data_IF_705536217969
#
_entry.id   IF_705536217969
#
_cell.length_a   1.000
_cell.length_b   1.000
_cell.length_c   1.000
_cell.angle_alpha   90.00
_cell.angle_beta   90.00
_cell.angle_gamma   90.00
#
_symmetry.space_group_name_H-M   'P 1'
#
loop_
_entity.id
_entity.type
_entity.pdbx_description
1 polymer ?
#
# COMPACT_ATOMS: atom_id res chain seq x y z
N UNK A 1 17.36 -9.74 -7.53
CA UNK A 1 16.25 -9.32 -8.34
C UNK A 1 15.85 -7.77 -7.89
N UNK A 2 15.74 -7.45 -6.61
CA UNK A 2 15.92 -6.04 -6.03
C UNK A 2 17.41 -5.72 -6.90
N UNK A 3 17.63 -4.01 -7.24
CA UNK A 3 18.56 -3.54 -7.19
C UNK A 3 19.00 -1.84 -6.75
N UNK A 4 19.52 -1.44 -6.27
CA UNK A 4 19.99 -0.16 -6.42
C UNK A 4 19.81 0.92 -7.27
N UNK A 5 19.98 2.43 -7.82
CA UNK A 5 19.12 3.06 -6.56
C UNK A 5 17.89 2.89 -6.73
N UNK A 6 17.03 1.83 -7.17
CA UNK A 6 15.72 1.74 -7.15
C UNK A 6 14.83 1.61 -5.97
N UNK A 7 14.27 2.25 -4.90
CA UNK A 7 13.62 1.99 -3.60
C UNK A 7 12.33 0.36 -4.23
N UNK A 8 12.48 -0.57 -4.07
CA UNK A 8 11.39 -0.92 -4.34
C UNK A 8 11.38 -1.72 -5.80
N UNK A 9 12.43 -1.73 -6.83
CA UNK A 9 12.45 -2.13 -8.32
C UNK A 9 11.49 -3.20 -8.56
N UNK A 10 11.06 -4.11 -8.08
CA UNK A 10 10.04 -5.13 -8.45
C UNK A 10 9.07 -4.90 -7.13
N UNK A 11 8.03 -5.13 -7.48
CA UNK A 11 6.57 -5.02 -6.48
C UNK A 11 5.76 -5.96 -6.72
N UNK A 12 5.31 -6.42 -5.83
CA UNK A 12 4.14 -7.42 -5.35
C UNK A 12 2.99 -6.63 -5.55
N UNK A 13 2.24 -6.67 -6.50
CA UNK A 13 1.19 -6.06 -7.01
C UNK A 13 -0.26 -6.08 -5.96
N UNK A 14 -1.22 -4.98 -5.94
CA UNK A 14 -2.37 -5.31 -4.98
C UNK A 14 -2.78 -5.97 -5.27
N UNK A 15 -3.62 -6.46 -4.04
CA UNK A 15 -4.90 -7.79 -4.35
C UNK A 15 -5.65 -7.75 -5.54
N UNK A 16 -5.83 -8.49 -6.67
CA UNK A 16 -6.29 -8.49 -8.23
C UNK A 16 -7.21 -8.96 -8.24
N UNK A 17 -8.20 -8.40 -9.21
CA UNK A 17 -9.71 -8.75 -9.94
C UNK A 17 -10.68 -9.36 -8.30
N UNK A 18 -10.65 -10.89 -8.02
CA UNK A 18 -11.32 -11.67 -7.15
C UNK A 18 -10.85 -11.25 -5.69
N UNK A 19 -9.32 -11.13 -5.93
CA UNK A 19 -8.65 -10.71 -4.27
C UNK A 19 -8.71 -8.90 -4.11
N UNK A 20 -9.58 -8.15 -5.30
CA UNK A 20 -9.95 -6.94 -4.43
C UNK A 20 -11.24 -6.63 -3.65
N UNK A 21 -10.84 -7.37 -2.72
CA UNK A 21 -11.81 -7.04 -1.65
C UNK A 21 -10.90 -6.99 0.40
N UNK A 22 -11.86 -6.96 1.50
CA UNK A 22 -11.28 -6.71 2.75
C UNK A 22 -9.83 -7.80 3.10
N UNK A 23 -10.40 -9.19 2.39
CA UNK A 23 -9.54 -10.45 3.18
C UNK A 23 -8.67 -10.93 2.27
N UNK A 24 -8.35 -10.59 0.67
CA UNK A 24 -7.81 -10.35 -0.13
C UNK A 24 -6.55 -9.53 -0.08
N UNK A 25 -6.39 -8.40 0.27
CA UNK A 25 -6.21 -7.00 0.69
C UNK A 25 -4.90 -6.78 1.72
N UNK A 26 -5.97 -7.78 2.84
CA UNK A 26 -5.33 -8.22 4.33
C UNK A 26 -4.09 -8.81 3.96
N UNK A 27 -4.41 -10.07 3.47
CA UNK A 27 -3.92 -11.32 3.11
C UNK A 27 -2.38 -10.80 2.17
N UNK A 28 -2.69 -10.15 0.93
CA UNK A 28 -1.46 -9.23 0.49
C UNK A 28 -0.55 -8.39 1.01
N UNK A 29 -1.35 -7.58 1.81
CA UNK A 29 -0.49 -6.50 2.33
C UNK A 29 0.19 -7.40 3.57
N UNK A 30 -0.22 -8.07 4.58
CA UNK A 30 0.42 -9.02 5.41
C UNK A 30 1.72 -9.53 4.68
N UNK A 31 1.50 -10.22 3.46
CA UNK A 31 2.66 -11.20 2.46
C UNK A 31 3.29 -10.03 2.03
N UNK A 32 3.02 -8.77 1.77
CA UNK A 32 4.56 -7.91 1.35
C UNK A 32 5.10 -7.58 2.49
N UNK A 33 4.16 -7.75 3.87
CA UNK A 33 4.78 -6.56 4.99
C UNK A 33 5.78 -8.24 5.88
N UNK A 34 6.12 -8.72 5.43
CA UNK A 34 6.10 -10.16 5.78
C UNK A 34 7.49 -10.61 4.94
N UNK A 35 7.61 -10.46 4.13
CA UNK A 35 8.20 -10.65 2.83
C UNK A 35 8.97 -9.79 2.07
N UNK A 36 8.91 -8.38 2.54
CA UNK A 36 9.25 -7.52 1.90
C UNK A 36 9.00 -6.55 2.39
N UNK A 37 9.07 -4.88 1.96
CA UNK A 37 9.00 -3.54 2.30
C UNK A 37 7.51 -2.74 2.18
N UNK A 38 7.01 -2.95 3.01
CA UNK A 38 5.24 -2.48 3.11
C UNK A 38 5.68 -0.85 2.66
N UNK A 39 6.89 -0.08 3.23
CA UNK A 39 7.10 1.38 2.81
C UNK A 39 7.25 1.78 1.56
N UNK A 40 7.35 0.83 0.80
CA UNK A 40 8.34 0.84 -0.45
C UNK A 40 7.39 0.66 -1.40
N UNK A 41 5.59 -0.06 -1.37
CA UNK A 41 4.52 -0.47 -2.09
C UNK A 41 3.67 0.67 -2.53
N UNK A 42 3.63 0.81 -3.86
CA UNK A 42 3.14 1.53 -4.80
C UNK A 42 1.54 2.06 -4.94
N UNK A 43 1.25 0.72 -3.76
CA UNK A 43 -0.38 1.45 -3.37
C UNK A 43 -1.30 0.45 -4.64
N UNK A 44 -2.52 0.82 -4.78
CA UNK A 44 -3.68 0.89 -4.80
C UNK A 44 -4.02 1.32 -6.46
N UNK A 45 -4.57 0.66 -7.36
CA UNK A 45 -5.09 0.39 -8.49
C UNK A 45 -6.58 0.21 -8.57
N UNK A 46 -7.71 0.71 -9.43
CA UNK A 46 -8.99 -0.02 -9.64
C UNK A 46 -9.00 -0.84 -10.21
N UNK A 47 -8.24 -1.50 -11.77
CA UNK A 47 -8.37 -1.64 -12.39
C UNK A 47 -9.92 -2.07 -13.30
N UNK A 48 -10.26 -0.99 -12.95
CA UNK A 48 -12.05 -0.86 -13.82
C UNK A 48 -12.11 -0.06 -15.03
N UNK A 49 -12.84 -0.57 -15.61
CA UNK A 49 -13.99 0.49 -17.02
C UNK A 49 -14.78 1.20 -15.95
N UNK A 50 -15.06 1.12 -14.73
CA UNK A 50 -15.65 2.46 -14.01
C UNK A 50 -15.90 3.57 -13.59
N UNK A 51 -16.13 4.77 -14.03
CA UNK A 51 -16.09 6.11 -13.22
C UNK A 51 -16.19 6.17 -11.86
N UNK A 52 -16.85 4.56 -11.34
CA UNK A 52 -17.29 5.05 -10.15
C UNK A 52 -16.36 4.29 -9.20
N UNK A 53 -15.55 3.72 -9.37
CA UNK A 53 -14.11 3.44 -9.24
C UNK A 53 -13.29 3.74 -7.83
N UNK A 54 -13.41 4.96 -8.03
CA UNK A 54 -12.25 5.50 -7.38
C UNK A 54 -12.55 5.11 -6.31
N UNK A 55 -13.81 4.79 -5.37
CA UNK A 55 -13.68 4.41 -3.96
C UNK A 55 -13.08 3.01 -3.77
N UNK A 56 -12.67 2.52 -4.91
CA UNK A 56 -11.55 1.50 -4.09
C UNK A 56 -10.44 2.09 -3.55
N UNK A 57 -9.81 2.78 -4.18
CA UNK A 57 -8.70 3.43 -2.88
C UNK A 57 -9.47 4.16 -1.62
N UNK A 58 -10.65 4.63 -1.67
CA UNK A 58 -11.15 4.67 -0.50
C UNK A 58 -11.17 3.81 0.95
N UNK A 59 -11.42 2.34 0.22
CA UNK A 59 -11.43 1.44 0.84
C UNK A 59 -10.06 0.56 1.20
N UNK A 60 -9.10 0.65 0.15
CA UNK A 60 -7.68 0.34 0.60
C UNK A 60 -7.34 0.98 1.47
N UNK A 61 -7.74 2.53 1.38
CA UNK A 61 -6.80 3.19 2.52
C UNK A 61 -6.96 2.97 3.88
N UNK A 62 -8.30 2.81 3.94
CA UNK A 62 -9.52 2.62 5.22
C UNK A 62 -8.54 1.56 6.09
N UNK A 63 -8.61 0.28 5.01
CA UNK A 63 -7.83 -1.26 5.90
C UNK A 63 -6.28 -1.00 5.83
N UNK A 64 -5.57 -0.80 5.06
CA UNK A 64 -4.36 -0.05 5.24
C UNK A 64 -4.14 0.71 6.73
N UNK A 65 -4.79 1.76 6.52
CA UNK A 65 -4.87 2.61 7.84
C UNK A 65 -5.10 1.37 9.22
N UNK A 66 -5.98 0.94 9.13
CA UNK A 66 -6.50 0.03 9.89
C UNK A 66 -5.71 -1.03 10.03
N UNK A 67 -4.95 -1.45 9.44
CA UNK A 67 -4.29 -2.67 9.56
C UNK A 67 -2.88 -2.09 10.41
N UNK A 68 -2.30 -1.01 9.99
CA UNK A 68 -1.08 -0.32 10.27
C UNK A 68 -1.39 0.17 11.72
N UNK A 69 -2.79 0.92 11.76
CA UNK A 69 -3.08 1.09 13.33
C UNK A 69 -2.82 0.41 14.13
N UNK A 70 -4.09 -1.05 14.06
CA UNK A 70 -3.43 -2.42 15.16
C UNK A 70 -2.09 -2.76 15.12
N UNK A 71 -1.31 -2.76 14.32
CA UNK A 71 -0.43 -2.88 14.65
C UNK A 71 0.85 -2.08 15.57
N UNK A 72 0.39 -0.76 15.28
CA UNK A 72 0.94 0.25 16.49
C UNK A 72 0.27 0.33 17.63
N UNK A 73 -1.24 0.04 18.30
CA UNK A 73 -2.02 -0.65 18.72
C UNK A 73 -1.47 -1.38 19.85
N UNK A 74 -1.24 -2.71 19.05
CA UNK A 74 -0.91 -4.11 19.81
C UNK A 74 0.58 -3.80 19.85
N UNK A 75 1.64 -2.45 20.06
CA UNK A 75 3.03 -2.97 20.16
C UNK A 75 3.88 -3.26 18.80
N UNK A 76 3.49 -3.87 17.90
CA UNK A 76 4.20 -3.90 16.78
C UNK A 76 4.69 -3.33 15.83
N UNK A 77 4.17 -2.01 16.12
CA UNK A 77 4.81 -0.93 15.41
C UNK A 77 5.19 -0.14 16.40
N UNK A 78 5.91 0.78 16.05
CA UNK A 78 5.84 2.54 17.21
C UNK A 78 4.73 3.09 16.83
N UNK A 79 4.21 3.63 17.75
CA UNK A 79 2.52 4.50 17.70
C UNK A 79 3.73 6.51 17.83
N UNK A 80 4.14 5.96 16.12
CA UNK A 80 4.68 7.64 15.72
C UNK A 80 3.74 7.87 14.55
N UNK A 81 2.94 8.91 15.13
CA UNK A 81 2.35 9.07 13.68
C UNK A 81 2.95 9.38 12.86
N UNK A 82 4.02 10.25 12.61
CA UNK A 82 4.92 11.17 12.03
C UNK A 82 5.33 10.38 10.81
N UNK A 83 5.90 9.43 11.10
CA UNK A 83 6.48 7.67 10.56
C UNK A 83 5.42 6.97 9.99
N UNK A 84 4.00 6.67 10.69
CA UNK A 84 3.62 5.73 10.28
C UNK A 84 2.70 6.48 9.25
N UNK A 85 2.15 8.01 8.98
CA UNK A 85 1.41 8.85 8.84
C UNK A 85 2.37 9.18 7.21
N UNK A 86 3.59 9.31 7.59
CA UNK A 86 4.38 9.90 6.04
C UNK A 86 4.34 8.51 5.34
N UNK A 87 4.42 6.87 6.15
CA UNK A 87 4.51 5.90 5.58
C UNK A 87 3.29 5.45 4.46
N UNK A 88 1.94 6.02 5.29
CA UNK A 88 0.65 5.67 4.52
C UNK A 88 0.36 6.79 3.59
N UNK A 89 0.83 7.94 3.81
CA UNK A 89 1.12 9.08 2.57
C UNK A 89 1.92 8.81 1.10
N UNK A 90 2.87 8.13 1.90
CA UNK A 90 3.81 7.30 0.55
C UNK A 90 3.19 6.39 -0.72
N UNK A 91 2.22 5.44 0.28
CA UNK A 91 1.84 4.39 -0.17
C UNK A 91 0.25 4.82 -0.83
N UNK A 92 -0.31 5.73 -0.61
CA UNK A 92 -1.19 6.24 -0.94
C UNK A 92 -0.89 6.46 -2.64
N UNK A 93 0.02 7.27 -2.87
CA UNK A 93 -0.06 8.31 -3.71
C UNK A 93 1.94 8.48 -4.08
N UNK A 94 2.46 8.91 -3.14
CA UNK A 94 4.09 9.43 -3.32
C UNK A 94 4.94 8.51 -3.95
N UNK A 95 4.63 7.11 -3.77
CA UNK A 95 5.49 6.05 -3.85
C UNK A 95 4.57 5.61 -5.07
N UNK A 96 3.56 5.60 -5.89
CA UNK A 96 3.15 5.36 -7.62
C UNK A 96 3.97 6.66 -8.11
N UNK A 97 4.06 7.58 -7.46
CA UNK A 97 4.74 9.03 -8.87
C UNK A 97 5.91 9.00 -8.60
N UNK A 98 6.76 8.61 -7.78
CA UNK A 98 8.15 8.25 -7.72
C UNK A 98 8.44 6.95 -8.55
N UNK A 99 7.77 5.58 -8.28
CA UNK A 99 8.05 4.93 -9.07
C UNK A 99 7.77 4.89 -10.59
N UNK A 100 6.78 5.35 -10.85
CA UNK A 100 6.76 5.53 -12.59
C UNK A 100 7.07 6.94 -12.94
N UNK A 101 7.73 7.52 -12.02
CA UNK A 101 8.35 8.94 -12.77
C UNK A 101 7.18 9.94 -13.64
N UNK A 102 6.15 10.09 -12.90
CA UNK A 102 5.06 11.16 -12.96
C UNK A 102 5.34 12.40 -13.12
N UNK A 103 5.48 13.49 -14.02
CA UNK A 103 5.47 14.92 -13.25
C UNK A 103 3.99 15.23 -13.16
N UNK A 104 3.24 15.79 -12.17
CA UNK A 104 2.01 15.97 -12.04
C UNK A 104 2.04 17.66 -11.64
#
# INVERSE_FOLDING_TARGET
>A
YQKGPAAGKLQLGSAWWFNDHYDGMIKQLKSISNTGLLSTFIGMLTDSRSFLSYVRHEYFRRILCDLVGGWAQSGFAPMDYELLGGMIKDICYNNAIKYFNINV
#
